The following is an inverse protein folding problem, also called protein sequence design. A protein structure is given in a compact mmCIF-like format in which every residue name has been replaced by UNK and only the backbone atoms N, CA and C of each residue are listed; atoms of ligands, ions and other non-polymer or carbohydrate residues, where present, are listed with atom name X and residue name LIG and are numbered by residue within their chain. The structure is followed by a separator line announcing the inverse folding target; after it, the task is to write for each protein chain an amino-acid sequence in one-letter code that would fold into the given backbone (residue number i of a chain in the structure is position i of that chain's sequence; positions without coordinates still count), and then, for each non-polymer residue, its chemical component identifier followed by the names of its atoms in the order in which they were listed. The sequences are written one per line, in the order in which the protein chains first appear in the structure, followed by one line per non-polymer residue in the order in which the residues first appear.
data_IF_781802760744
#
_entry.id   IF_781802760744
#
_cell.length_a   1.000
_cell.length_b   1.000
_cell.length_c   1.000
_cell.angle_alpha   90.00
_cell.angle_beta   90.00
_cell.angle_gamma   90.00
#
_symmetry.space_group_name_H-M   'P 1'
#
loop_
_entity.id
_entity.type
_entity.pdbx_description
1 polymer ?
#
# COMPACT_ATOMS: atom_id res chain seq x y z
N UNK A 1 -0.45 -6.35 -3.05
CA UNK A 1 -1.26 -7.24 -2.14
C UNK A 1 -1.94 -6.68 -0.97
N UNK A 2 -3.11 -6.94 -0.89
CA UNK A 2 -3.73 -5.94 0.17
C UNK A 2 -3.30 -6.20 1.67
N UNK A 3 -2.94 -7.67 1.83
CA UNK A 3 -2.08 -7.86 2.93
C UNK A 3 -1.30 -8.82 2.91
N UNK A 4 -0.04 -8.09 2.59
CA UNK A 4 1.66 -8.65 2.29
C UNK A 4 2.17 -8.65 3.39
N UNK A 5 1.88 -9.26 4.69
CA UNK A 5 1.90 -10.02 5.94
C UNK A 5 1.29 -10.95 6.63
N UNK A 6 1.78 -11.71 7.44
CA UNK A 6 1.27 -12.52 8.04
C UNK A 6 2.04 -12.31 9.84
N UNK A 7 0.75 -12.45 10.75
CA UNK A 7 0.91 -12.20 12.08
C UNK A 7 1.53 -13.59 12.69
N UNK A 8 2.41 -13.87 13.48
CA UNK A 8 3.00 -15.41 13.94
C UNK A 8 3.17 -15.14 15.30
N UNK A 9 2.97 -15.73 16.21
CA UNK A 9 2.67 -15.97 17.50
C UNK A 9 3.69 -17.36 18.29
N UNK A 10 4.32 -16.97 19.30
CA UNK A 10 5.39 -18.15 19.69
C UNK A 10 4.93 -19.63 20.10
N UNK A 11 4.08 -19.74 20.26
CA UNK A 11 3.60 -20.96 20.34
C UNK A 11 3.30 -21.42 18.86
N UNK A 12 3.31 -21.14 17.86
CA UNK A 12 3.33 -22.14 16.53
C UNK A 12 2.46 -21.47 15.85
N UNK A 13 1.89 -20.92 16.04
CA UNK A 13 0.49 -20.08 15.10
C UNK A 13 0.73 -18.68 14.36
N UNK A 14 -0.18 -19.01 13.22
CA UNK A 14 0.18 -17.52 12.42
C UNK A 14 -1.01 -17.36 11.77
N UNK A 15 -1.61 -15.99 11.96
CA UNK A 15 -2.92 -15.66 11.45
C UNK A 15 -3.11 -14.34 10.67
N UNK A 16 -4.19 -13.99 9.78
CA UNK A 16 -4.37 -12.58 9.21
C UNK A 16 -5.59 -12.29 9.97
N UNK A 17 -5.45 -10.78 10.73
CA UNK A 17 -5.99 -10.23 11.53
C UNK A 17 -6.73 -8.99 10.97
N UNK A 18 -8.14 -8.65 11.09
CA UNK A 18 -9.01 -7.83 10.83
C UNK A 18 -8.05 -5.95 10.87
N UNK A 19 -7.38 -5.94 12.15
CA UNK A 19 -6.68 -5.18 12.10
C UNK A 19 -5.16 -4.84 11.50
N UNK A 20 -5.11 -5.92 10.56
CA UNK A 20 -3.90 -5.79 9.93
C UNK A 20 -3.73 -4.89 8.30
N UNK A 21 -3.58 -3.75 8.56
CA UNK A 21 -3.00 -2.81 7.63
C UNK A 21 -1.95 -2.87 7.09
N UNK A 22 -2.14 -2.48 5.36
CA UNK A 22 -0.59 -1.85 4.93
C UNK A 22 -0.75 -0.63 4.07
N UNK A 23 0.42 0.02 4.28
CA UNK A 23 0.08 1.68 3.91
C UNK A 23 0.97 1.77 2.24
N UNK A 24 0.52 2.48 1.35
CA UNK A 24 1.12 2.45 0.03
C UNK A 24 1.35 4.34 -0.18
N UNK A 25 2.08 4.24 -0.97
CA UNK A 25 2.69 5.76 -1.43
C UNK A 25 1.33 5.93 -2.91
N UNK A 26 0.49 7.23 -2.31
CA UNK A 26 -0.56 7.08 -2.85
C UNK A 26 -0.43 7.83 -4.41
N UNK A 27 -0.48 7.94 -5.61
CA UNK A 27 -0.81 8.37 -6.47
C UNK A 27 -1.52 10.09 -6.58
N UNK A 28 -0.59 11.04 -6.84
CA UNK A 28 -0.95 12.25 -6.40
C UNK A 28 -0.90 13.07 -8.20
N UNK A 29 -1.78 13.84 -8.86
CA UNK A 29 -1.19 14.52 -9.73
C UNK A 29 -0.47 15.75 -9.43
N UNK A 30 0.58 16.29 -10.55
CA UNK A 30 1.08 17.44 -10.26
C UNK A 30 0.54 18.49 -10.37
N UNK A 31 -0.65 18.96 -10.58
CA UNK A 31 -1.74 20.02 -10.22
C UNK A 31 -2.84 19.78 -9.04
N UNK A 32 -2.36 18.70 -8.15
CA UNK A 32 -3.25 18.94 -6.93
C UNK A 32 -2.47 18.62 -5.76
N UNK A 33 -1.19 18.83 -5.52
CA UNK A 33 -0.11 18.92 -4.98
C UNK A 33 -0.24 18.97 -3.50
N UNK A 34 -0.80 20.71 -3.47
CA UNK A 34 -1.01 21.89 -2.56
C UNK A 34 -2.27 21.91 -2.39
N UNK A 35 -3.51 20.94 -2.68
CA UNK A 35 -4.85 21.13 -2.42
C UNK A 35 -5.34 19.91 -1.85
N UNK A 36 -6.72 20.13 -1.35
CA UNK A 36 -7.05 19.37 -0.40
C UNK A 36 -7.54 17.79 -1.10
N UNK A 37 -6.89 16.57 -0.42
CA UNK A 37 -7.04 15.75 -1.20
C UNK A 37 -8.53 15.32 -1.43
N UNK A 38 -8.77 14.32 -2.67
CA UNK A 38 -10.18 13.57 -2.58
C UNK A 38 -9.96 12.67 -2.15
N UNK A 39 -11.15 12.41 -0.58
CA UNK A 39 -11.43 11.15 -0.06
C UNK A 39 -12.03 9.92 -1.16
N UNK A 40 -11.33 8.63 -1.12
CA UNK A 40 -11.77 7.60 -1.58
C UNK A 40 -11.97 6.01 -1.24
N UNK A 41 -12.58 5.70 -0.67
CA UNK A 41 -12.50 4.05 -0.67
C UNK A 41 -12.55 3.05 -1.46
N UNK A 42 -12.00 2.67 -1.80
CA UNK A 42 -11.22 1.50 -3.33
C UNK A 42 -11.44 0.21 -2.61
N UNK A 43 -12.23 -0.43 -3.69
CA UNK A 43 -12.69 -2.40 -3.53
C UNK A 43 -11.71 -2.97 -4.24
N UNK A 44 -11.57 -4.02 -4.35
CA UNK A 44 -10.79 -5.51 -4.98
C UNK A 44 -11.57 -4.60 -6.30
N UNK A 45 -10.24 -4.79 -7.28
CA UNK A 45 -10.42 -4.70 -8.51
C UNK A 45 -9.90 -3.39 -8.84
N UNK A 46 -9.41 -2.46 -7.84
CA UNK A 46 -9.48 -1.12 -8.15
C UNK A 46 -8.30 -0.46 -6.97
N UNK A 47 -7.52 -1.42 -6.36
CA UNK A 47 -6.92 -1.08 -5.61
C UNK A 47 -5.74 -0.48 -5.62
N UNK A 48 -5.33 -0.92 -7.00
CA UNK A 48 -4.06 -0.67 -8.08
C UNK A 48 -3.97 0.96 -8.31
N UNK A 49 -4.98 1.19 -8.85
CA UNK A 49 -5.05 2.91 -9.28
C UNK A 49 -4.53 3.72 -8.89
N UNK A 50 -4.51 3.75 -7.34
CA UNK A 50 -4.26 4.80 -6.54
C UNK A 50 -2.98 4.48 -5.93
N UNK A 51 -2.44 3.25 -5.79
CA UNK A 51 -1.13 2.79 -5.26
C UNK A 51 0.26 3.20 -6.28
N UNK A 52 0.89 4.11 -6.20
CA UNK A 52 2.28 4.64 -6.60
C UNK A 52 3.55 2.80 -6.90
N UNK A 53 4.17 3.66 -7.76
CA UNK A 53 5.05 2.90 -8.54
C UNK A 53 5.96 3.01 -8.36
N UNK A 54 7.27 2.25 -8.37
CA UNK A 54 8.43 2.04 -7.74
C UNK A 54 9.16 1.18 -8.61
N UNK A 55 10.92 1.77 -8.88
CA UNK A 55 11.73 0.98 -9.24
C UNK A 55 13.37 0.84 -8.81
N UNK A 56 13.56 -0.01 -8.63
CA UNK A 56 15.44 -0.19 -8.17
C UNK A 56 16.42 0.43 -8.49
N UNK A 57 17.17 0.84 -8.57
CA UNK A 57 17.89 1.42 -9.12
C UNK A 57 19.61 1.02 -8.51
N UNK A 58 20.40 0.32 -9.48
CA UNK A 58 21.97 0.13 -8.96
C UNK A 58 23.19 0.89 -10.01
N UNK A 59 23.72 1.96 -8.98
CA UNK A 59 24.84 2.70 -9.27
C UNK A 59 25.84 2.08 -10.61
N UNK A 60 25.77 2.32 -11.86
CA UNK A 60 26.96 2.09 -12.49
C UNK A 60 28.58 2.40 -11.98
N UNK A 61 29.57 1.20 -11.51
CA UNK A 61 30.35 1.37 -11.44
C UNK A 61 31.91 1.94 -12.81
#
# INVERSE_FOLDING_TARGET
RSAPFIECHGRGTCNYYGNSYSFWLATVEPSEMFRKPQSETLKAGNLQTRVSRCVVCMKRT
#
